data_IF_471252059743
#
_entry.id   IF_471252059743
#
_cell.length_a   1.000
_cell.length_b   1.000
_cell.length_c   1.000
_cell.angle_alpha   90.00
_cell.angle_beta   90.00
_cell.angle_gamma   90.00
#
_symmetry.space_group_name_H-M   'P 1'
#
loop_
_entity.id
_entity.type
_entity.pdbx_description
1 polymer ?
#
# COMPACT_ATOMS: atom_id res chain seq x y z
N UNK A 1 19.45 28.18 3.48
CA UNK A 1 20.30 27.35 2.77
C UNK A 1 19.51 26.16 2.41
N UNK A 2 20.19 25.74 1.26
CA UNK A 2 19.65 24.47 0.76
C UNK A 2 19.81 23.38 1.87
N UNK A 3 18.94 22.48 1.75
CA UNK A 3 19.26 21.18 2.98
C UNK A 3 20.25 20.68 2.75
N UNK A 4 21.49 19.77 3.25
CA UNK A 4 22.67 19.32 2.85
C UNK A 4 22.11 17.94 1.54
N UNK A 5 23.11 17.72 0.67
CA UNK A 5 22.96 16.69 -0.49
C UNK A 5 22.00 15.07 -0.05
N UNK A 6 22.79 14.77 1.00
CA UNK A 6 22.08 13.82 2.36
C UNK A 6 21.41 13.74 3.02
N UNK A 7 20.60 14.83 3.12
CA UNK A 7 20.10 14.88 3.99
C UNK A 7 18.57 14.30 4.03
N UNK A 8 17.93 13.39 5.16
CA UNK A 8 17.39 12.55 5.34
C UNK A 8 15.50 12.99 6.09
N UNK A 9 14.69 13.63 5.53
CA UNK A 9 13.35 13.47 6.44
C UNK A 9 12.93 12.22 6.67
N UNK A 10 13.30 11.93 7.95
CA UNK A 10 12.15 10.58 8.62
C UNK A 10 10.57 11.52 8.92
N UNK A 11 9.72 10.81 8.16
CA UNK A 11 7.88 11.15 8.21
C UNK A 11 7.26 9.51 8.83
N UNK A 12 5.80 10.36 9.75
CA UNK A 12 5.26 9.42 9.79
C UNK A 12 4.34 9.44 10.26
N UNK A 13 2.99 9.29 10.48
CA UNK A 13 1.48 9.45 10.82
C UNK A 13 1.28 8.51 11.80
N UNK A 14 0.85 8.96 13.05
CA UNK A 14 0.51 7.82 14.33
C UNK A 14 -0.48 8.25 14.74
N UNK A 15 -1.18 7.10 15.87
CA UNK A 15 -2.26 7.22 16.54
C UNK A 15 -2.47 6.15 17.43
N UNK A 16 -2.17 6.48 18.51
CA UNK A 16 -1.98 5.24 19.88
C UNK A 16 -0.92 4.12 19.75
N UNK A 17 0.55 4.65 19.34
CA UNK A 17 1.16 3.86 19.02
C UNK A 17 2.44 3.51 20.01
N UNK A 18 1.99 3.63 21.38
CA UNK A 18 2.87 3.73 22.71
C UNK A 18 4.17 2.44 22.54
N UNK A 19 3.15 0.95 22.31
CA UNK A 19 4.00 -0.22 22.62
C UNK A 19 4.84 -0.38 20.83
N UNK A 20 4.99 0.63 19.83
CA UNK A 20 5.70 -0.12 18.59
C UNK A 20 6.65 1.31 18.37
N UNK A 21 6.29 2.82 18.49
CA UNK A 21 6.58 3.73 18.25
C UNK A 21 8.36 3.77 18.70
N UNK A 22 8.76 3.17 19.99
CA UNK A 22 9.86 3.77 20.57
C UNK A 22 10.80 2.68 19.46
N UNK A 23 10.26 1.47 19.37
CA UNK A 23 11.50 0.26 18.78
C UNK A 23 11.34 0.79 16.89
N UNK A 24 10.27 1.59 16.37
CA UNK A 24 10.58 2.30 15.07
C UNK A 24 10.97 3.75 14.93
N UNK A 25 11.63 4.30 16.10
CA UNK A 25 12.37 5.60 15.87
C UNK A 25 14.10 4.85 16.52
N UNK A 26 14.08 3.89 17.09
CA UNK A 26 15.45 2.95 17.06
C UNK A 26 15.71 2.96 15.97
N UNK A 27 15.10 2.45 15.18
CA UNK A 27 15.44 2.00 14.04
C UNK A 27 16.04 2.66 13.16
N UNK A 28 15.87 3.91 12.70
CA UNK A 28 16.32 5.22 12.31
C UNK A 28 17.14 6.10 12.74
N UNK A 29 17.94 5.32 14.30
CA UNK A 29 18.30 6.70 14.70
C UNK A 29 20.27 6.95 14.24
N UNK A 30 20.34 7.99 13.87
CA UNK A 30 21.27 8.66 13.62
C UNK A 30 21.30 8.43 11.81
N UNK A 31 20.35 7.77 11.11
CA UNK A 31 20.13 8.29 9.50
C UNK A 31 19.57 9.07 9.11
N UNK A 32 18.37 9.79 10.15
CA UNK A 32 17.21 10.69 9.92
C UNK A 32 17.85 12.16 10.60
N UNK A 33 17.86 13.18 9.43
CA UNK A 33 18.31 14.31 10.47
C UNK A 33 17.36 15.46 10.88
N UNK A 34 16.67 14.91 10.56
CA UNK A 34 15.22 15.74 11.18
C UNK A 34 13.88 14.63 11.46
N UNK A 35 13.25 14.46 12.07
CA UNK A 35 11.98 13.20 12.72
C UNK A 35 10.71 14.24 12.71
N UNK A 36 9.31 14.06 11.95
CA UNK A 36 8.36 14.76 11.58
C UNK A 36 7.31 13.36 12.10
N UNK A 37 6.96 13.86 13.16
CA UNK A 37 5.56 12.90 13.46
C UNK A 37 4.58 13.50 13.75
N UNK A 38 3.24 13.00 12.56
CA UNK A 38 2.26 13.81 12.50
C UNK A 38 1.26 13.18 13.48
N UNK A 39 0.56 13.32 14.55
CA UNK A 39 -0.34 12.87 15.35
C UNK A 39 -1.61 13.18 15.13
N UNK A 40 -2.31 11.96 15.26
CA UNK A 40 -3.95 11.96 14.39
C UNK A 40 -4.83 11.78 15.29
N UNK A 41 -4.60 12.20 16.85
CA UNK A 41 -5.12 12.19 18.22
C UNK A 41 -4.88 11.20 19.03
N UNK A 42 -3.94 10.74 18.88
CA UNK A 42 -3.74 9.87 20.24
C UNK A 42 -4.00 10.11 21.39
N UNK A 43 -4.25 9.48 22.39
CA UNK A 43 -4.93 9.69 23.93
C UNK A 43 -4.08 8.86 24.55
N UNK A 44 -2.46 7.99 24.37
CA UNK A 44 -2.03 7.24 25.28
C UNK A 44 -0.40 8.11 25.51
N UNK A 45 0.58 7.64 25.84
CA UNK A 45 1.89 8.27 25.23
C UNK A 45 2.81 8.25 23.95
N UNK A 46 2.16 8.39 23.28
CA UNK A 46 2.47 8.08 21.47
C UNK A 46 3.27 9.47 21.52
N UNK A 47 2.41 10.76 21.73
CA UNK A 47 3.14 12.12 21.54
C UNK A 47 4.59 12.63 21.94
N UNK A 48 4.17 11.44 23.78
CA UNK A 48 5.59 12.17 24.70
C UNK A 48 6.46 11.05 23.83
N UNK A 49 6.67 10.04 23.57
CA UNK A 49 7.51 8.99 23.21
C UNK A 49 7.77 9.82 21.75
N UNK A 50 7.66 10.00 21.24
CA UNK A 50 7.75 10.40 20.04
C UNK A 50 8.55 11.99 20.24
N UNK A 51 8.38 12.63 21.35
CA UNK A 51 9.12 13.90 21.96
C UNK A 51 10.63 13.83 22.49
N UNK A 52 10.22 12.39 23.31
CA UNK A 52 12.22 11.82 23.84
C UNK A 52 13.20 11.83 23.07
N UNK A 53 12.36 11.32 21.42
CA UNK A 53 13.39 10.91 20.33
C UNK A 53 13.85 12.30 19.62
N UNK A 54 13.04 13.71 20.36
CA UNK A 54 13.60 14.74 19.54
C UNK A 54 12.43 14.86 18.23
N UNK A 55 11.46 14.63 17.82
CA UNK A 55 10.70 14.68 16.71
C UNK A 55 9.98 15.88 17.13
N UNK A 56 9.63 16.23 15.84
CA UNK A 56 8.87 17.33 16.16
C UNK A 56 7.15 16.78 15.70
N UNK A 57 6.80 16.67 17.05
CA UNK A 57 5.16 16.12 17.15
C UNK A 57 4.13 17.10 16.50
N UNK A 58 3.37 16.82 15.43
CA UNK A 58 2.30 17.88 14.72
C UNK A 58 1.19 17.14 15.17
N UNK A 59 0.20 18.04 15.97
CA UNK A 59 -1.01 17.59 16.03
C UNK A 59 -1.96 18.05 14.78
N UNK A 60 -2.74 16.95 14.20
CA UNK A 60 -3.67 17.28 12.94
C UNK A 60 -5.08 16.39 12.86
N UNK A 61 -5.91 17.56 12.63
CA UNK A 61 -7.32 17.01 12.83
C UNK A 61 -7.74 16.16 11.69
N UNK A 62 -8.50 14.89 12.45
CA UNK A 62 -8.95 13.78 11.97
C UNK A 62 -10.01 13.23 11.78
N UNK A 63 -10.26 14.34 12.02
CA UNK A 63 -12.63 13.99 11.91
C UNK A 63 -12.84 13.95 10.77
N UNK A 64 -12.46 14.11 9.53
CA UNK A 64 -12.78 13.74 8.25
C UNK A 64 -11.14 12.54 8.08
N UNK A 65 -11.62 11.26 8.16
CA UNK A 65 -10.35 10.35 7.50
C UNK A 65 -9.71 10.86 6.13
N UNK A 66 -8.65 11.23 6.50
CA UNK A 66 -7.74 10.84 5.04
C UNK A 66 -6.37 10.63 5.38
N UNK A 67 -5.76 9.55 5.54
CA UNK A 67 -4.54 9.25 5.48
C UNK A 67 -3.30 9.87 4.82
N UNK A 68 -3.84 10.18 3.36
CA UNK A 68 -2.97 11.46 2.44
C UNK A 68 -3.06 12.14 3.04
N UNK A 69 -3.87 13.71 3.53
CA UNK A 69 -4.00 14.59 3.80
C UNK A 69 -2.63 14.74 4.73
N UNK A 70 -2.73 13.60 5.99
CA UNK A 70 -1.92 13.50 6.98
C UNK A 70 -0.70 13.43 6.55
N UNK A 71 -0.36 12.37 5.60
CA UNK A 71 1.02 12.09 5.31
C UNK A 71 1.65 13.45 4.30
N UNK A 72 0.66 14.30 3.99
CA UNK A 72 1.52 14.83 3.00
C UNK A 72 1.67 16.54 4.05
N UNK A 73 0.90 16.35 4.88
CA UNK A 73 1.26 17.16 6.00
C UNK A 73 2.46 17.45 6.61
N UNK A 74 3.01 15.79 6.37
CA UNK A 74 4.45 15.60 7.31
C UNK A 74 5.31 16.47 5.99
N UNK A 75 5.17 15.64 4.77
CA UNK A 75 6.21 16.47 3.85
C UNK A 75 5.85 17.78 3.74
N UNK A 76 4.77 18.10 4.03
CA UNK A 76 5.52 19.93 3.63
C UNK A 76 5.76 20.80 4.86
N UNK A 77 6.06 19.77 5.38
CA UNK A 77 7.00 20.35 7.06
C UNK A 77 8.70 20.19 6.90
N UNK A 78 8.54 18.38 5.61
CA UNK A 78 10.06 17.99 6.05
C UNK A 78 10.86 19.00 4.79
N UNK A 79 12.50 19.17 5.53
CA UNK A 79 13.34 20.24 5.15
C UNK A 79 14.59 19.37 4.15
N UNK A 80 14.07 17.78 4.45
CA UNK A 80 15.28 17.24 3.76
C UNK A 80 15.18 16.97 2.41
N UNK A 81 16.00 16.75 1.72
CA UNK A 81 16.32 16.21 0.15
C UNK A 81 15.49 14.86 0.33
N UNK A 82 15.38 14.18 0.89
CA UNK A 82 14.56 13.02 1.13
C UNK A 82 13.70 12.67 1.76
N UNK A 83 13.03 11.50 1.57
CA UNK A 83 11.76 11.51 2.65
C UNK A 83 11.98 9.80 2.97
N UNK A 84 12.16 9.38 4.12
CA UNK A 84 11.89 7.81 4.51
C UNK A 84 10.63 7.82 5.50
N UNK A 85 9.63 7.39 4.69
CA UNK A 85 7.99 7.07 5.49
C UNK A 85 7.76 6.04 6.13
N UNK A 86 7.67 5.87 7.24
CA UNK A 86 7.79 4.44 7.46
C UNK A 86 6.36 4.78 8.78
N UNK A 87 5.74 3.36 9.20
CA UNK A 87 4.24 3.15 10.25
C UNK A 87 5.02 2.78 11.22
N UNK A 88 4.45 3.38 12.42
CA UNK A 88 4.51 2.87 13.49
C UNK A 88 4.96 1.52 14.25
N UNK A 89 4.59 1.25 13.39
CA UNK A 89 4.40 -0.49 13.46
C UNK A 89 5.56 -1.05 12.48
N UNK A 90 6.08 -0.30 12.04
CA UNK A 90 7.32 -0.80 10.79
C UNK A 90 8.57 -0.41 11.42
N UNK A 91 9.54 -1.33 10.87
CA UNK A 91 10.96 -1.34 11.95
C UNK A 91 11.81 -0.93 10.58
N UNK A 92 12.93 -0.18 10.51
CA UNK A 92 14.42 -0.67 9.51
C UNK A 92 14.71 -1.69 9.73
N UNK A 93 15.34 -3.01 9.16
CA UNK A 93 16.46 -3.81 9.31
C UNK A 93 17.71 -3.15 9.34
N UNK A 94 18.57 -2.98 10.74
CA UNK A 94 19.73 -2.68 10.56
C UNK A 94 20.92 -2.74 9.72
N UNK A 95 20.88 -3.91 8.99
CA UNK A 95 21.47 -4.06 7.83
C UNK A 95 21.12 -3.24 6.67
N UNK A 96 20.19 -2.73 6.58
CA UNK A 96 19.56 -1.67 5.13
C UNK A 96 19.96 -0.74 5.53
N UNK A 97 20.31 -0.54 6.30
CA UNK A 97 21.12 1.09 6.61
C UNK A 97 22.20 1.81 5.84
N UNK A 98 23.19 0.80 5.36
CA UNK A 98 24.38 1.46 4.72
C UNK A 98 23.85 1.40 3.03
N UNK A 99 22.30 0.53 2.39
CA UNK A 99 21.91 0.72 1.45
C UNK A 99 21.20 1.76 1.17
N UNK A 100 20.45 2.38 2.03
CA UNK A 100 19.70 3.73 2.18
C UNK A 100 20.48 4.88 1.87
N UNK A 101 21.67 4.90 2.46
CA UNK A 101 22.68 6.03 3.06
C UNK A 101 23.42 6.21 0.89
N UNK A 102 23.33 4.98 0.14
CA UNK A 102 24.10 4.91 -0.91
C UNK A 102 22.77 5.17 -1.99
N UNK A 103 21.56 4.92 -1.50
CA UNK A 103 20.54 5.58 -2.23
C UNK A 103 20.46 6.92 -1.92
N UNK A 104 20.26 7.84 -1.24
CA UNK A 104 20.09 8.96 -0.65
C UNK A 104 20.81 9.87 -1.30
N UNK A 105 22.68 9.71 -1.81
CA UNK A 105 23.76 10.31 -2.12
C UNK A 105 23.20 10.07 -3.87
N UNK A 106 22.57 9.12 -4.41
CA UNK A 106 22.59 9.55 -5.49
C UNK A 106 21.14 10.52 -6.06
N UNK A 107 21.97 11.29 -7.28
CA UNK A 107 20.59 12.25 -7.87
C UNK A 107 19.82 11.90 -8.76
N UNK A 108 19.38 10.77 -7.92
CA UNK A 108 18.12 10.37 -9.46
C UNK A 108 16.75 10.92 -8.88
N UNK A 109 16.09 10.53 -9.42
CA UNK A 109 14.36 11.14 -9.74
C UNK A 109 13.90 9.94 -9.47
N UNK A 110 14.11 9.06 -8.34
CA UNK A 110 13.76 7.55 -7.68
C UNK A 110 12.55 7.54 -6.88
N UNK A 111 11.57 7.08 -6.83
CA UNK A 111 11.09 6.61 -5.59
C UNK A 111 11.34 4.84 -5.32
N UNK A 112 10.95 4.63 -4.33
CA UNK A 112 12.30 3.09 -3.84
C UNK A 112 11.32 2.31 -3.44
N UNK A 113 11.02 1.47 -3.76
CA UNK A 113 10.17 0.13 -3.03
C UNK A 113 11.18 -0.39 -1.85
N UNK A 114 10.52 -0.52 -0.89
CA UNK A 114 11.29 -1.21 0.30
C UNK A 114 10.24 -2.61 0.46
N UNK A 115 11.02 -3.61 0.78
CA UNK A 115 10.49 -5.09 0.78
C UNK A 115 10.19 -4.96 2.57
N UNK A 116 8.80 -4.98 2.66
CA UNK A 116 8.12 -5.26 3.55
C UNK A 116 7.72 -6.69 4.27
N UNK A 117 8.38 -6.92 5.34
CA UNK A 117 8.29 -8.25 5.33
C UNK A 117 6.95 -8.25 6.34
N UNK A 118 6.04 -8.93 6.29
CA UNK A 118 4.86 -9.02 7.25
C UNK A 118 4.80 -9.92 8.45
N UNK A 119 4.69 -9.71 9.44
CA UNK A 119 4.53 -10.59 10.68
C UNK A 119 3.05 -10.62 11.39
N UNK A 120 2.47 -11.72 11.60
CA UNK A 120 1.69 -11.69 12.36
C UNK A 120 1.48 -11.88 13.57
N UNK A 121 1.18 -11.52 14.89
CA UNK A 121 0.98 -12.40 15.91
C UNK A 121 0.17 -13.26 16.05
N UNK A 122 -0.66 -13.19 14.99
CA UNK A 122 -2.22 -14.48 14.85
C UNK A 122 -1.90 -16.14 13.83
N UNK A 123 0.03 -16.02 13.66
CA UNK A 123 0.11 -17.46 13.24
C UNK A 123 -0.25 -17.35 11.96
N UNK A 124 -0.41 -16.57 11.15
CA UNK A 124 -0.88 -16.53 9.59
C UNK A 124 1.22 -16.74 8.83
N UNK A 125 1.19 -17.18 7.93
CA UNK A 125 2.15 -17.30 7.41
C UNK A 125 2.75 -15.70 6.98
N UNK A 126 4.05 -15.54 6.96
CA UNK A 126 4.95 -14.65 6.92
C UNK A 126 4.94 -14.32 5.77
N UNK A 127 4.40 -12.82 4.85
CA UNK A 127 4.66 -12.61 3.52
C UNK A 127 5.48 -11.12 3.50
N UNK A 128 5.73 -11.38 1.77
CA UNK A 128 6.81 -9.70 1.74
C UNK A 128 5.86 -9.68 0.65
N UNK A 129 5.77 -7.82 1.12
CA UNK A 129 5.07 -7.33 -0.27
C UNK A 129 6.22 -5.87 -0.50
N UNK A 130 5.88 -5.02 -1.48
CA UNK A 130 6.67 -3.86 -1.75
C UNK A 130 5.93 -2.98 -1.72
N UNK A 131 6.55 -1.56 -0.96
CA UNK A 131 5.28 -0.10 -0.53
C UNK A 131 6.85 0.40 -0.58
N UNK A 132 6.75 1.36 -1.36
CA UNK A 132 7.83 2.90 -1.83
C UNK A 132 7.57 3.85 -0.59
N UNK A 133 8.45 3.87 -0.07
CA UNK A 133 8.73 4.42 1.37
C UNK A 133 9.84 5.01 1.38
N UNK A 134 10.68 5.29 0.50
CA UNK A 134 11.86 6.28 0.50
C UNK A 134 12.24 6.82 -1.23
N UNK A 135 11.72 8.46 -0.83
CA UNK A 135 11.36 9.18 -2.29
C UNK A 135 12.27 10.60 -1.90
N UNK A 136 12.53 11.12 -3.13
CA UNK A 136 13.14 12.32 -2.81
C UNK A 136 11.89 13.48 -2.68
N UNK A 137 12.37 14.58 -1.47
CA UNK A 137 11.23 15.70 -1.29
C UNK A 137 11.23 16.46 -2.41
N UNK A 138 9.99 16.02 -3.28
CA UNK A 138 9.78 17.15 -4.35
C UNK A 138 8.25 17.82 -4.48
N UNK A 139 7.73 19.18 -4.13
CA UNK A 139 6.72 19.70 -4.12
C UNK A 139 5.86 19.07 -4.99
N UNK A 140 5.30 18.31 -5.79
CA UNK A 140 4.61 17.66 -6.76
C UNK A 140 4.80 16.23 -6.17
N UNK A 141 4.89 15.70 -5.23
CA UNK A 141 4.89 14.41 -4.69
C UNK A 141 3.81 14.18 -3.84
N UNK A 142 2.76 13.73 -3.84
CA UNK A 142 1.91 13.80 -2.90
C UNK A 142 1.00 12.15 -3.21
N UNK A 143 1.00 11.80 -1.60
CA UNK A 143 -0.47 10.61 -1.53
C UNK A 143 -1.65 11.53 -1.73
N UNK A 144 -2.26 9.85 -2.47
CA UNK A 144 -3.40 10.56 -2.85
C UNK A 144 -4.34 8.89 -2.32
N UNK A 145 -5.87 9.08 -1.81
CA UNK A 145 -6.44 8.16 -1.40
C UNK A 145 -6.88 8.44 -0.07
N UNK A 146 -7.62 8.92 0.36
CA UNK A 146 -8.59 8.82 1.87
C UNK A 146 -7.93 7.01 2.74
N UNK A 147 -7.97 6.36 2.21
CA UNK A 147 -7.57 5.30 2.49
C UNK A 147 -6.59 4.73 1.57
N UNK A 148 -5.83 3.57 1.72
CA UNK A 148 -4.74 2.76 0.99
C UNK A 148 -4.23 3.79 0.07
N UNK A 149 -3.73 4.89 0.84
CA UNK A 149 -2.97 6.01 -0.05
C UNK A 149 -1.14 5.53 -0.69
N UNK A 150 -1.25 5.82 -1.60
CA UNK A 150 -0.02 6.32 -2.40
C UNK A 150 0.40 7.15 -2.63
N UNK A 151 2.15 7.16 -2.99
CA UNK A 151 2.63 8.37 -3.74
C UNK A 151 3.04 7.73 -5.12
N UNK A 152 3.40 6.70 -5.45
CA UNK A 152 3.47 6.02 -6.87
C UNK A 152 2.92 6.78 -8.08
N UNK A 153 1.78 7.17 -7.98
CA UNK A 153 1.49 7.51 -9.59
C UNK A 153 1.79 9.20 -9.68
N UNK A 154 2.10 10.04 -8.53
CA UNK A 154 2.63 11.68 -8.43
C UNK A 154 3.81 11.67 -8.61
N UNK A 155 5.14 10.24 -8.37
CA UNK A 155 6.19 10.11 -8.63
C UNK A 155 6.23 9.63 -10.06
N UNK A 156 5.75 9.07 -10.60
CA UNK A 156 5.34 8.84 -12.35
C UNK A 156 5.04 10.30 -12.87
N UNK A 157 3.69 10.70 -12.29
CA UNK A 157 3.47 12.08 -12.97
C UNK A 157 4.13 13.42 -12.93
N UNK A 158 5.37 13.21 -11.70
CA UNK A 158 6.46 14.23 -12.04
C UNK A 158 7.69 13.84 -12.52
N UNK A 159 7.91 12.64 -13.46
CA UNK A 159 8.63 12.61 -14.32
C UNK A 159 9.66 11.76 -13.48
N UNK A 160 9.11 11.08 -12.03
CA UNK A 160 10.31 10.27 -11.45
C UNK A 160 10.13 8.75 -11.90
N UNK A 161 10.99 8.00 -11.29
CA UNK A 161 11.05 6.73 -11.38
C UNK A 161 10.36 5.53 -10.76
N UNK A 162 9.74 4.41 -10.59
CA UNK A 162 9.86 3.45 -8.96
C UNK A 162 11.03 2.41 -9.47
N UNK A 163 11.27 2.37 -8.61
CA UNK A 163 12.63 1.11 -8.70
C UNK A 163 12.86 0.44 -7.53
N UNK A 164 12.83 -1.45 -7.22
CA UNK A 164 12.76 -1.81 -6.73
C UNK A 164 14.19 -2.33 -6.06
N UNK A 165 14.35 -2.28 -4.45
CA UNK A 165 15.99 -2.24 -3.57
C UNK A 165 15.41 -3.84 -3.08
N UNK A 166 16.64 -4.09 -2.49
CA UNK A 166 16.57 -4.93 -1.44
C UNK A 166 16.92 -4.52 0.07
N UNK A 167 16.41 -3.02 0.14
CA UNK A 167 16.43 -2.59 1.68
C UNK A 167 14.80 -2.78 2.35
N UNK A 168 15.17 -3.47 3.35
CA UNK A 168 13.82 -4.57 4.38
C UNK A 168 13.60 -3.61 5.17
N UNK A 169 12.13 -3.36 5.47
CA UNK A 169 11.68 -3.14 6.74
C UNK A 169 10.65 -4.51 7.46
N UNK A 170 10.43 -4.45 8.47
CA UNK A 170 10.03 -5.82 9.26
C UNK A 170 8.80 -5.08 9.64
N UNK A 171 7.37 -5.63 9.47
CA UNK A 171 5.87 -4.84 9.86
C UNK A 171 5.24 -5.79 10.89
N UNK A 172 5.50 -5.38 11.99
CA UNK A 172 4.53 -6.57 12.99
C UNK A 172 3.15 -6.02 13.70
N UNK A 173 2.05 -6.47 12.79
CA UNK A 173 0.65 -5.91 13.40
C UNK A 173 0.06 -7.22 14.28
N UNK A 174 -0.44 -6.65 15.26
CA UNK A 174 -1.60 -7.26 15.90
C UNK A 174 -2.85 -7.03 15.78
N UNK A 175 -3.50 -7.71 14.47
CA UNK A 175 -5.09 -7.35 14.70
C UNK A 175 -5.94 -8.91 14.99
N UNK A 176 -6.81 -8.50 15.96
CA UNK A 176 -7.78 -10.08 16.18
C UNK A 176 -8.60 -9.51 14.70
N UNK A 177 -9.60 -11.01 14.93
CA UNK A 177 -10.02 -10.80 13.42
C UNK A 177 -11.28 -10.06 13.38
N UNK A 178 -12.05 -9.99 14.79
CA UNK A 178 -12.99 -8.32 14.62
C UNK A 178 -12.88 -7.45 13.97
N UNK A 179 -11.82 -6.67 14.98
CA UNK A 179 -10.92 -5.46 14.73
C UNK A 179 -10.71 -4.96 13.26
N UNK A 180 -10.07 -6.35 12.67
CA UNK A 180 -9.82 -6.17 11.10
C UNK A 180 -10.99 -6.19 10.25
N UNK A 181 -11.63 -7.07 10.49
CA UNK A 181 -13.09 -6.64 9.78
C UNK A 181 -14.06 -5.31 10.45
N UNK A 182 -14.06 -4.89 11.11
CA UNK A 182 -14.62 -3.56 11.67
C UNK A 182 -13.75 -2.63 11.07
N UNK A 183 -12.39 -2.55 10.88
CA UNK A 183 -11.72 -1.75 9.64
C UNK A 183 -12.48 -2.03 7.96
N UNK A 184 -12.08 -2.94 8.38
CA UNK A 184 -12.47 -3.22 6.39
C UNK A 184 -13.62 -2.60 6.02
N UNK A 185 -14.75 -2.85 6.53
CA UNK A 185 -15.94 -2.13 6.72
C UNK A 185 -16.02 -0.57 6.58
N UNK A 186 -15.01 0.04 7.49
CA UNK A 186 -14.82 0.97 7.70
C UNK A 186 -14.14 1.62 6.57
N UNK A 187 -13.42 1.23 5.38
CA UNK A 187 -12.67 1.23 4.32
C UNK A 187 -13.53 1.17 3.47
N UNK A 188 -14.12 0.56 2.90
CA UNK A 188 -15.63 0.37 2.55
C UNK A 188 -16.42 1.73 2.25
N UNK A 189 -16.82 1.74 2.90
CA UNK A 189 -17.49 3.27 3.24
C UNK A 189 -16.54 4.29 2.78
N UNK A 190 -15.55 4.41 3.25
CA UNK A 190 -14.63 5.59 2.86
C UNK A 190 -14.25 5.99 1.29
N UNK A 191 -14.07 4.11 1.00
CA UNK A 191 -13.96 4.07 -0.51
C UNK A 191 -14.94 4.48 -1.71
N UNK A 192 -16.10 3.93 -1.36
CA UNK A 192 -17.39 4.48 -1.82
C UNK A 192 -17.49 6.10 -1.63
N UNK A 193 -16.95 6.63 -1.18
CA UNK A 193 -17.63 8.25 -1.42
C UNK A 193 -16.44 8.64 -1.90
N UNK A 194 -14.91 8.05 -1.52
CA UNK A 194 -14.31 8.71 -2.67
C UNK A 194 -14.94 8.13 -4.36
N UNK A 195 -15.15 7.07 -4.47
CA UNK A 195 -15.33 6.99 -5.72
C UNK A 195 -16.88 7.61 -6.44
N UNK A 196 -17.98 7.87 -5.40
CA UNK A 196 -19.09 8.22 -5.36
C UNK A 196 -18.80 9.97 -5.98
N UNK A 197 -17.56 10.46 -5.04
CA UNK A 197 -17.26 12.04 -5.58
C UNK A 197 -16.46 12.05 -6.99
N UNK A 198 -15.80 11.12 -7.15
CA UNK A 198 -15.06 11.05 -8.96
C UNK A 198 -15.30 9.71 -9.58
N UNK A 199 -16.56 9.63 -9.84
CA UNK A 199 -16.86 8.54 -10.42
C UNK A 199 -15.75 7.60 -11.70
N UNK A 200 -14.89 8.68 -12.19
CA UNK A 200 -14.28 8.60 -13.57
C UNK A 200 -12.56 8.36 -13.26
N UNK A 201 -12.61 8.87 -11.68
CA UNK A 201 -11.15 8.17 -11.32
C UNK A 201 -11.58 6.44 -10.76
N UNK A 202 -10.66 5.63 -11.54
CA UNK A 202 -11.23 3.93 -11.27
C UNK A 202 -9.89 3.68 -10.34
N UNK A 203 -8.99 4.58 -9.81
CA UNK A 203 -7.46 4.00 -9.07
C UNK A 203 -8.33 3.53 -7.91
N UNK A 204 -9.45 3.61 -7.00
CA UNK A 204 -9.84 3.24 -6.07
C UNK A 204 -11.41 2.00 -6.04
N UNK A 205 -10.84 1.18 -7.20
CA UNK A 205 -12.02 0.53 -7.40
C UNK A 205 -11.28 -1.04 -6.98
N UNK A 206 -9.84 -1.40 -7.63
CA UNK A 206 -9.24 -2.29 -7.20
C UNK A 206 -9.15 -2.26 -5.60
N UNK A 207 -8.72 -1.20 -4.89
CA UNK A 207 -8.75 -1.41 -3.74
C UNK A 207 -10.79 -1.82 -2.91
N UNK A 208 -11.20 -1.45 -3.23
CA UNK A 208 -13.01 -1.51 -3.09
C UNK A 208 -12.98 -3.02 -2.93
N UNK A 209 -12.79 -4.12 -4.11
CA UNK A 209 -12.71 -5.15 -4.60
C UNK A 209 -12.08 -6.02 -3.39
N UNK A 210 -10.83 -5.64 -3.23
CA UNK A 210 -9.90 -5.92 -2.50
C UNK A 210 -10.25 -6.04 -0.80
N UNK A 211 -10.92 -4.86 -0.17
CA UNK A 211 -11.63 -5.41 0.79
C UNK A 211 -13.01 -6.05 0.49
N UNK A 212 -13.67 -6.15 -0.14
CA UNK A 212 -14.92 -6.99 -0.25
C UNK A 212 -14.35 -8.24 -0.23
N UNK A 213 -13.41 -8.19 -1.04
CA UNK A 213 -12.43 -10.31 -1.28
C UNK A 213 -12.14 -10.51 0.56
N UNK A 214 -11.55 -9.28 1.53
CA UNK A 214 -11.37 -9.66 2.42
C UNK A 214 -12.33 -10.08 3.79
N UNK A 215 -13.72 -9.57 3.17
CA UNK A 215 -14.61 -10.07 3.86
C UNK A 215 -15.30 -11.10 3.74
N UNK A 216 -14.89 -11.53 2.42
CA UNK A 216 -15.94 -12.86 1.91
C UNK A 216 -17.25 -12.64 1.45
N UNK A 217 -17.44 -11.17 1.20
CA UNK A 217 -18.71 -10.30 0.51
C UNK A 217 -18.17 -10.75 -1.28
N UNK A 218 -17.84 -12.10 -1.91
CA UNK A 218 -17.56 -12.28 -2.91
C UNK A 218 -18.54 -11.83 -4.38
N UNK A 219 -19.87 -11.97 -4.18
CA UNK A 219 -20.42 -11.10 -5.12
C UNK A 219 -20.31 -9.53 -5.32
N UNK A 220 -20.35 -8.69 -4.15
CA UNK A 220 -19.98 -7.20 -4.13
C UNK A 220 -18.53 -7.00 -5.02
N UNK A 221 -17.60 -7.92 -4.76
CA UNK A 221 -16.25 -8.03 -5.16
C UNK A 221 -16.40 -8.59 -6.54
N UNK A 222 -17.44 -9.52 -7.06
CA UNK A 222 -17.04 -9.59 -8.56
C UNK A 222 -17.83 -8.13 -9.33
N UNK A 223 -19.45 -7.80 -8.54
CA UNK A 223 -19.69 -6.28 -9.34
C UNK A 223 -18.40 -5.38 -9.72
N UNK A 224 -17.36 -5.35 -8.77
CA UNK A 224 -17.17 -4.03 -8.94
C UNK A 224 -15.58 -4.58 -9.58
N UNK A 225 -15.31 -6.12 -9.89
CA UNK A 225 -14.19 -6.18 -10.87
C UNK A 225 -14.51 -6.47 -12.01
N UNK A 226 -16.16 -6.52 -12.26
CA UNK A 226 -16.69 -6.35 -13.61
C UNK A 226 -16.56 -4.75 -14.18
N UNK A 227 -16.77 -4.30 -12.92
CA UNK A 227 -17.11 -2.64 -13.42
C UNK A 227 -14.86 -2.26 -14.16
N UNK A 228 -14.30 -2.46 -12.96
CA UNK A 228 -13.07 -2.55 -13.64
C UNK A 228 -12.55 -3.16 -15.18
N UNK A 229 -13.17 -3.79 -15.61
CA UNK A 229 -12.80 -4.48 -16.54
C UNK A 229 -13.74 -3.19 -18.09
N UNK A 230 -14.43 -3.23 -17.67
CA UNK A 230 -15.56 -2.08 -18.46
C UNK A 230 -15.01 -0.66 -18.28
N UNK A 231 -14.05 -0.28 -17.45
CA UNK A 231 -13.31 0.94 -17.35
C UNK A 231 -11.82 0.89 -17.99
N UNK A 232 -11.54 -0.49 -17.71
CA UNK A 232 -9.73 -1.05 -18.44
C UNK A 232 -10.22 -1.95 -19.07
N UNK A 233 -10.51 -1.86 -19.97
CA UNK A 233 -10.66 -3.24 -20.95
C UNK A 233 -9.97 -3.85 -21.91
N UNK A 234 -8.81 -3.16 -21.35
CA UNK A 234 -7.18 -3.46 -22.08
C UNK A 234 -6.63 -3.75 -21.18
N UNK A 235 -6.53 -3.61 -20.10
CA UNK A 235 -6.02 -4.52 -18.63
C UNK A 235 -6.22 -6.09 -18.89
N UNK A 236 -5.23 -6.66 -18.84
CA UNK A 236 -4.64 -8.17 -19.02
C UNK A 236 -5.01 -8.86 -17.32
N UNK A 237 -5.27 -7.77 -16.25
CA UNK A 237 -5.29 -7.99 -14.64
C UNK A 237 -6.71 -8.17 -14.75
N UNK A 238 -6.84 -7.32 -14.90
CA UNK A 238 -8.77 -7.04 -14.74
C UNK A 238 -9.29 -8.28 -15.47
N UNK A 239 -9.13 -8.62 -16.44
CA UNK A 239 -10.03 -9.55 -16.86
C UNK A 239 -9.25 -10.78 -16.03
N UNK A 240 -8.16 -11.00 -15.63
CA UNK A 240 -7.68 -12.20 -15.06
C UNK A 240 -8.28 -11.69 -13.38
N UNK A 241 -8.36 -11.07 -12.76
CA UNK A 241 -9.30 -10.88 -11.60
C UNK A 241 -10.58 -11.51 -11.56
N UNK A 242 -11.02 -10.84 -12.40
CA UNK A 242 -13.06 -11.26 -13.04
C UNK A 242 -13.01 -12.57 -13.10
N UNK A 243 -12.32 -13.24 -13.82
CA UNK A 243 -11.97 -14.50 -14.78
C UNK A 243 -12.05 -15.47 -13.03
N UNK A 244 -11.08 -14.76 -12.23
CA UNK A 244 -11.03 -15.90 -10.90
C UNK A 244 -12.01 -15.35 -10.09
N UNK A 245 -12.91 -14.24 -10.05
CA UNK A 245 -14.04 -14.19 -9.28
C UNK A 245 -15.20 -14.98 -9.80
N UNK A 246 -15.04 -15.19 -11.39
CA UNK A 246 -16.54 -15.51 -11.78
C UNK A 246 -15.86 -17.54 -11.43
N UNK A 247 -14.99 -17.80 -11.36
CA UNK A 247 -14.64 -19.41 -11.19
C UNK A 247 -14.49 -20.05 -10.08
N UNK A 248 -14.12 -19.12 -8.81
CA UNK A 248 -14.58 -19.09 -7.47
C UNK A 248 -15.69 -19.39 -6.54
N UNK A 249 -16.52 -18.01 -6.78
CA UNK A 249 -17.27 -17.64 -6.25
C UNK A 249 -18.63 -17.21 -6.82
N UNK A 250 -18.46 -17.33 -8.19
CA UNK A 250 -20.10 -17.14 -8.96
C UNK A 250 -19.58 -18.72 -10.03
N UNK A 251 -19.62 -19.41 -9.68
CA UNK A 251 -18.71 -20.91 -10.38
C UNK A 251 -19.87 -20.91 -11.59
N UNK A 252 -19.50 -19.79 -12.93
CA UNK A 252 -19.65 -19.47 -14.06
C UNK A 252 -18.34 -19.81 -14.81
N UNK A 253 -18.08 -21.02 -15.19
CA UNK A 253 -16.41 -21.58 -16.03
C UNK A 253 -16.74 -21.01 -17.29
N UNK A 254 -18.08 -21.01 -17.51
CA UNK A 254 -17.87 -20.27 -19.23
C UNK A 254 -17.52 -18.96 -19.13
N UNK A 255 -17.44 -18.13 -18.35
CA UNK A 255 -17.20 -16.36 -17.97
C UNK A 255 -16.15 -16.75 -17.70
N UNK A 256 -15.54 -17.16 -16.55
CA UNK A 256 -14.32 -17.48 -16.22
C UNK A 256 -13.20 -17.79 -17.28
N UNK A 257 -13.56 -18.60 -18.10
CA UNK A 257 -12.95 -19.05 -19.27
C UNK A 257 -12.33 -17.84 -20.19
N UNK A 258 -13.92 -17.36 -20.58
CA UNK A 258 -13.74 -16.11 -22.08
C UNK A 258 -12.90 -15.44 -20.94
N UNK A 259 -12.81 -14.93 -19.71
CA UNK A 259 -12.04 -13.54 -19.28
C UNK A 259 -10.64 -13.95 -19.35
N UNK A 260 -9.94 -15.40 -18.89
CA UNK A 260 -8.98 -15.59 -18.82
C UNK A 260 -8.45 -15.70 -20.49
N UNK A 261 -8.93 -16.35 -21.28
CA UNK A 261 -8.28 -16.16 -22.81
C UNK A 261 -8.24 -14.45 -23.05
N UNK A 262 -9.11 -13.51 -22.70
CA UNK A 262 -9.05 -12.05 -22.81
C UNK A 262 -7.87 -11.54 -22.09
N UNK A 263 -7.40 -12.02 -21.13
CA UNK A 263 -6.57 -11.80 -20.42
C UNK A 263 -5.21 -11.88 -21.24
N UNK A 264 -5.38 -13.60 -21.86
CA UNK A 264 -3.95 -14.02 -22.86
C UNK A 264 -3.98 -13.40 -24.01
N UNK A 265 -5.67 -12.74 -24.77
CA UNK A 265 -5.35 -12.28 -25.65
C UNK A 265 -4.54 -10.81 -25.45
N UNK A 266 -4.71 -10.34 -24.30
CA UNK A 266 -4.05 -8.99 -24.55
C UNK A 266 -2.94 -9.00 -23.71
N UNK A 267 -2.18 -10.27 -23.21
CA UNK A 267 -0.85 -10.29 -22.54
C UNK A 267 -0.30 -11.76 -23.18
N UNK A 268 0.06 -12.13 -24.25
CA UNK A 268 0.55 -13.79 -24.34
C UNK A 268 1.73 -14.00 -23.59
N UNK A 269 1.00 -15.14 -23.07
CA UNK A 269 2.06 -15.62 -21.77
C UNK A 269 1.74 -15.66 -20.59
N UNK A 270 0.73 -14.61 -20.16
CA UNK A 270 0.50 -14.57 -18.92
C UNK A 270 0.42 -15.70 -18.26
N UNK A 271 1.12 -16.19 -17.27
CA UNK A 271 1.46 -17.62 -16.65
C UNK A 271 0.27 -17.96 -15.99
N UNK A 272 -0.53 -17.06 -15.23
CA UNK A 272 -1.42 -17.17 -14.33
C UNK A 272 -2.93 -17.58 -15.27
N UNK A 273 -3.05 -16.60 -16.31
CA UNK A 273 -4.41 -16.91 -16.68
C UNK A 273 -4.15 -18.43 -17.48
N UNK A 274 -3.28 -19.13 -17.87
CA UNK A 274 -2.42 -20.08 -18.51
C UNK A 274 -2.78 -21.29 -17.61
N UNK A 275 -2.67 -20.95 -16.47
CA UNK A 275 -2.30 -21.47 -15.15
C UNK A 275 -3.88 -22.66 -14.52
N UNK A 276 -4.76 -21.06 -14.75
CA UNK A 276 -6.09 -21.60 -14.68
C UNK A 276 -6.71 -21.92 -15.65
N UNK A 277 -6.67 -21.55 -16.90
CA UNK A 277 -7.01 -22.45 -18.22
C UNK A 277 -6.83 -24.05 -18.14
N UNK A 278 -5.34 -24.33 -17.57
CA UNK A 278 -4.77 -25.69 -17.43
C UNK A 278 -6.08 -26.08 -16.26
N UNK A 279 -6.04 -25.49 -15.11
CA UNK A 279 -6.35 -26.08 -13.92
C UNK A 279 -8.17 -26.69 -14.55
N UNK A 280 -8.70 -25.48 -14.89
CA UNK A 280 -10.43 -26.40 -15.85
C UNK A 280 -10.14 -26.95 -16.49
N UNK A 281 -8.96 -27.32 -17.48
CA UNK A 281 -9.41 -28.17 -18.68
C UNK A 281 -8.93 -29.43 -17.66
N UNK A 282 -8.00 -29.94 -16.60
CA UNK A 282 -8.00 -30.88 -15.85
C UNK A 282 -9.25 -31.33 -15.01
N UNK A 283 -9.87 -30.36 -14.64
CA UNK A 283 -11.01 -30.70 -13.62
C UNK A 283 -12.49 -31.25 -14.33
N UNK A 284 -12.11 -30.57 -15.99
CA UNK A 284 -13.11 -31.45 -16.80
C UNK A 284 -12.96 -32.77 -17.29
N UNK A 285 -11.32 -33.21 -17.39
CA UNK A 285 -11.05 -33.76 -17.67
C UNK A 285 -11.71 -35.24 -16.82
N UNK A 286 -11.20 -34.87 -15.29
CA UNK A 286 -11.60 -35.49 -14.55
C UNK A 286 -12.84 -35.77 -14.04
N UNK A 287 -13.90 -35.17 -13.92
CA UNK A 287 -15.55 -34.70 -13.58
C UNK A 287 -16.30 -35.79 -14.68
N UNK A 288 -15.43 -36.04 -16.10
CA UNK A 288 -16.42 -36.16 -16.95
C UNK A 288 -17.34 -35.42 -17.71
N UNK A 289 -17.09 -33.99 -17.55
CA UNK A 289 -18.62 -33.52 -17.97
C UNK A 289 -17.61 -32.66 -19.05
N UNK A 290 -18.50 -32.14 -20.20
CA UNK A 290 -17.74 -31.17 -20.90
C UNK A 290 -17.43 -29.56 -20.50
#
# INVERSE_FOLDING_TARGET
MPPPPDSLSFCMIVKNEERSLARCLDSVRGLASELIVVDTGSTDETPRIAARYGAEVIPFDFTIVDFAAARNYALARSRGRWILMLDADETLDPASVPAIEGLIDRDENAGYFLERYNHSSDSESPFTDHVVRLFPNRPNYRYRGRVHETIDASILAGGGQLQKTGVRIDHTFSSDRESRRRRNHWYIEILKEEIAADPADDSRLDFLAAEYHQLEMFHEATEIAERIVRMRPLDPRAHLFVGLYHLLYEPDRTRARADFNQALNLRPGYLEAESFLQLMDQQERESGRP
#
